data_IF_429937729706
#
_entry.id   IF_429937729706
#
_cell.length_a   1.000
_cell.length_b   1.000
_cell.length_c   1.000
_cell.angle_alpha   90.00
_cell.angle_beta   90.00
_cell.angle_gamma   90.00
#
_symmetry.space_group_name_H-M   'P 1'
#
loop_
_entity.id
_entity.type
_entity.pdbx_description
1 polymer ?
#
# COMPACT_ATOMS: atom_id res chain seq x y z
N UNK A 1 3.94 -1.75 -10.25
CA UNK A 1 3.55 -3.07 -10.04
C UNK A 1 4.78 -3.34 -9.65
N UNK A 2 6.31 -3.32 -10.31
CA UNK A 2 7.37 -4.12 -9.84
C UNK A 2 7.60 -3.65 -8.34
N UNK A 3 7.81 -2.96 -7.75
CA UNK A 3 7.44 -2.04 -6.60
C UNK A 3 6.89 -3.26 -5.32
N UNK A 4 5.36 -3.41 -5.68
CA UNK A 4 4.76 -3.56 -5.20
C UNK A 4 5.02 -5.36 -5.18
N UNK A 5 5.30 -6.33 -6.37
CA UNK A 5 6.13 -7.56 -6.59
C UNK A 5 7.42 -7.63 -5.47
N UNK A 6 8.23 -6.58 -5.64
CA UNK A 6 9.47 -6.71 -4.97
C UNK A 6 9.19 -6.77 -3.59
N UNK A 7 8.01 -5.75 -2.85
CA UNK A 7 7.91 -5.71 -1.16
C UNK A 7 7.19 -7.26 -0.93
N UNK A 8 6.16 -7.79 -1.47
CA UNK A 8 5.30 -9.15 -1.27
C UNK A 8 6.15 -10.16 -1.65
N UNK A 9 7.78 -10.24 -2.46
CA UNK A 9 8.15 -11.05 -2.38
C UNK A 9 8.71 -11.13 -1.53
N UNK A 10 9.95 -9.91 -0.51
CA UNK A 10 10.71 -9.93 0.57
C UNK A 10 10.04 -10.25 1.77
N UNK A 11 9.16 -9.89 1.95
CA UNK A 11 8.00 -10.30 2.85
C UNK A 11 7.45 -11.53 3.08
N UNK A 12 7.58 -12.64 1.49
CA UNK A 12 7.33 -14.23 1.27
C UNK A 12 8.67 -14.86 2.05
N UNK A 13 9.57 -14.07 1.71
CA UNK A 13 11.07 -14.84 1.90
C UNK A 13 11.45 -14.27 3.33
N UNK A 14 10.97 -13.50 3.90
CA UNK A 14 11.11 -13.16 5.26
C UNK A 14 10.91 -14.17 6.16
N UNK A 15 9.34 -14.59 5.67
CA UNK A 15 8.45 -15.30 5.85
C UNK A 15 8.84 -17.17 6.11
N UNK A 16 9.32 -17.45 4.70
CA UNK A 16 9.97 -18.64 4.69
C UNK A 16 11.45 -18.54 5.43
N UNK A 17 12.48 -17.77 5.35
CA UNK A 17 13.51 -17.25 6.15
C UNK A 17 13.25 -17.79 7.96
N UNK A 18 12.19 -17.01 8.54
CA UNK A 18 11.78 -17.15 9.81
C UNK A 18 10.46 -18.66 10.43
N UNK A 19 10.51 -19.28 9.17
CA UNK A 19 9.44 -20.45 9.45
C UNK A 19 10.22 -21.75 9.73
N UNK A 20 9.59 -22.84 10.40
CA UNK A 20 9.94 -23.42 11.74
C UNK A 20 8.97 -24.94 10.76
N UNK A 21 9.94 -26.60 11.12
CA UNK A 21 8.96 -27.60 10.89
C UNK A 21 8.12 -27.52 11.92
N UNK A 22 6.53 -28.04 11.52
CA UNK A 22 5.50 -28.17 12.45
C UNK A 22 4.87 -26.81 12.66
N UNK A 23 4.96 -25.63 12.31
CA UNK A 23 4.38 -24.10 12.18
C UNK A 23 2.96 -24.62 11.60
N UNK A 24 2.03 -24.06 12.63
CA UNK A 24 0.47 -24.22 11.94
C UNK A 24 0.03 -22.87 11.49
N UNK A 25 -1.24 -23.35 10.68
CA UNK A 25 -1.57 -22.17 10.01
C UNK A 25 -1.89 -20.81 10.47
N UNK A 26 -2.38 -20.74 11.89
CA UNK A 26 -2.69 -19.28 12.82
C UNK A 26 -0.77 -18.87 12.99
N UNK A 27 -0.08 -19.48 12.78
CA UNK A 27 1.53 -19.11 13.13
C UNK A 27 1.78 -18.33 11.94
N UNK A 28 1.61 -19.59 10.64
CA UNK A 28 1.83 -19.11 9.50
C UNK A 28 1.38 -17.71 9.05
N UNK A 29 0.02 -17.55 8.73
CA UNK A 29 -1.26 -16.28 9.44
C UNK A 29 -0.24 -14.78 9.67
N UNK A 30 0.23 -15.01 11.21
CA UNK A 30 0.52 -14.36 11.76
C UNK A 30 1.93 -13.75 11.98
N UNK A 31 2.99 -14.77 11.34
CA UNK A 31 3.90 -14.75 10.63
C UNK A 31 4.36 -13.82 9.13
N UNK A 32 3.48 -14.03 8.39
CA UNK A 32 2.62 -13.30 7.21
C UNK A 32 2.76 -11.80 7.47
N UNK A 33 1.75 -11.57 8.81
CA UNK A 33 1.17 -10.44 9.15
C UNK A 33 2.52 -9.49 9.57
N UNK A 34 3.05 -10.12 10.22
CA UNK A 34 4.68 -9.34 10.86
C UNK A 34 5.37 -8.82 9.93
N UNK A 35 5.02 -9.73 8.24
CA UNK A 35 5.78 -8.84 7.41
C UNK A 35 4.76 -8.51 6.28
N UNK A 36 4.04 -7.88 6.98
CA UNK A 36 3.31 -6.55 6.24
C UNK A 36 1.93 -7.86 4.86
N UNK A 37 1.96 -8.83 4.98
CA UNK A 37 1.24 -9.78 4.40
C UNK A 37 0.11 -10.30 4.80
N UNK A 38 -0.73 -10.49 3.73
CA UNK A 38 -2.01 -11.45 4.22
C UNK A 38 -2.14 -12.74 3.79
N UNK A 39 -2.96 -13.84 4.38
CA UNK A 39 -2.97 -15.24 3.81
C UNK A 39 -2.56 -15.28 2.29
N UNK A 40 -3.16 -14.59 1.63
CA UNK A 40 -3.41 -14.99 0.10
C UNK A 40 -1.71 -13.58 -0.77
N UNK A 41 -1.09 -13.13 0.22
CA UNK A 41 0.20 -12.87 -0.37
C UNK A 41 0.50 -11.33 -0.60
N UNK A 42 -1.05 -10.97 0.00
CA UNK A 42 -1.54 -9.93 -0.52
C UNK A 42 -0.31 -8.27 0.33
N UNK A 43 -0.13 -7.41 -0.13
CA UNK A 43 0.86 -6.37 0.88
C UNK A 43 -0.28 -4.83 1.76
N UNK A 44 -0.01 -4.98 2.69
CA UNK A 44 -0.59 -3.81 3.73
C UNK A 44 -0.52 -2.76 2.73
N UNK A 45 -1.42 -2.06 2.91
CA UNK A 45 -1.82 -1.25 1.76
C UNK A 45 -0.67 -0.08 2.40
N UNK A 46 -0.49 0.52 3.89
CA UNK A 46 -0.28 1.56 4.73
C UNK A 46 1.17 1.44 4.74
N UNK A 47 1.50 0.09 4.67
CA UNK A 47 3.13 -0.33 4.39
C UNK A 47 3.56 -0.05 3.27
N UNK A 48 2.64 -0.25 2.55
CA UNK A 48 2.98 0.16 1.08
C UNK A 48 3.21 1.78 0.86
N UNK A 49 2.35 2.36 1.16
CA UNK A 49 1.89 3.78 0.58
C UNK A 49 2.26 4.86 1.44
N UNK A 50 3.27 4.47 2.77
CA UNK A 50 3.13 5.77 3.71
C UNK A 50 4.26 5.62 3.66
N UNK A 51 5.29 6.79 3.52
CA UNK A 51 6.50 7.45 3.42
C UNK A 51 6.49 8.00 5.26
N UNK A 52 7.55 7.67 5.85
CA UNK A 52 7.30 8.09 7.11
C UNK A 52 8.15 9.24 7.22
N UNK A 53 9.45 9.59 6.21
CA UNK A 53 9.89 10.97 6.03
C UNK A 53 8.81 12.21 5.71
N UNK A 54 7.71 12.20 5.01
CA UNK A 54 7.16 13.04 4.31
C UNK A 54 5.29 12.70 4.37
N UNK A 55 4.58 13.61 4.86
CA UNK A 55 3.30 13.59 4.56
C UNK A 55 2.80 13.49 3.03
N UNK A 56 3.11 14.94 2.46
CA UNK A 56 3.22 15.35 0.97
C UNK A 56 3.38 13.70 0.56
N UNK A 57 4.95 13.29 0.21
CA UNK A 57 4.60 11.71 -0.46
C UNK A 57 3.68 11.03 0.01
N UNK A 58 3.31 10.56 0.81
CA UNK A 58 2.18 9.64 1.88
C UNK A 58 1.44 10.14 0.62
N UNK A 59 0.68 11.33 0.51
CA UNK A 59 -0.41 11.47 -0.19
C UNK A 59 -0.54 11.32 -1.60
N UNK A 60 0.60 11.07 -2.26
CA UNK A 60 1.26 11.72 -3.21
C UNK A 60 0.89 10.20 -3.90
N UNK A 61 1.74 8.85 -2.71
CA UNK A 61 1.47 7.37 -3.18
C UNK A 61 0.64 7.22 -3.14
N UNK A 62 -0.23 6.99 -1.98
CA UNK A 62 -1.86 6.67 -2.27
C UNK A 62 -2.88 7.42 -3.48
N UNK A 63 -2.52 8.65 -4.14
CA UNK A 63 -3.18 9.07 -5.43
C UNK A 63 -2.48 8.39 -5.92
N UNK A 64 -1.29 8.00 -6.55
CA UNK A 64 -0.95 6.44 -7.55
C UNK A 64 -1.17 5.85 -7.50
N UNK A 65 -1.44 4.97 -6.50
CA UNK A 65 -2.65 3.52 -5.81
C UNK A 65 -3.57 3.95 -6.40
N UNK A 66 -4.34 4.80 -6.45
CA UNK A 66 -5.52 5.11 -6.61
C UNK A 66 -5.84 4.76 -8.40
N UNK A 67 -4.87 5.36 -8.79
CA UNK A 67 -4.78 5.38 -10.59
C UNK A 67 -4.50 3.69 -11.11
N UNK A 68 -3.52 2.81 -10.46
CA UNK A 68 -3.32 1.96 -10.48
C UNK A 68 -5.06 0.39 -10.23
N UNK A 69 -5.56 1.10 -9.47
CA UNK A 69 -6.84 0.36 -9.11
C UNK A 69 -7.90 0.65 -10.25
N UNK A 70 -8.05 2.20 -10.81
CA UNK A 70 -8.96 2.79 -11.51
C UNK A 70 -8.25 2.01 -12.84
N UNK A 71 -7.03 1.99 -13.36
CA UNK A 71 -6.42 1.31 -14.56
C UNK A 71 -6.61 -0.21 -14.65
N UNK A 72 -7.33 -1.07 -13.53
CA UNK A 72 -7.46 -2.60 -13.11
C UNK A 72 -5.99 -3.23 -13.21
N UNK A 73 -4.33 -2.35 -12.72
CA UNK A 73 -3.35 -3.02 -12.15
C UNK A 73 -3.26 -3.68 -11.36
N UNK A 74 -4.03 -2.73 -9.97
CA UNK A 74 -4.32 -3.54 -8.78
C UNK A 74 -5.40 -3.43 -8.44
N UNK A 75 -5.79 -4.38 -6.88
CA UNK A 75 -6.85 -4.63 -6.65
C UNK A 75 -6.91 -5.05 -4.85
N UNK A 76 -7.82 -3.79 -3.91
CA UNK A 76 -8.01 -3.70 -2.58
C UNK A 76 -8.79 -4.90 -2.13
N UNK A 77 -8.03 -5.50 -1.37
CA UNK A 77 -8.63 -6.79 -0.65
C UNK A 77 -8.31 -6.21 0.71
N UNK A 78 -9.65 -6.88 1.55
CA UNK A 78 -10.09 -6.80 2.98
C UNK A 78 -9.29 -7.58 3.92
N UNK A 79 -9.22 -7.83 4.37
CA UNK A 79 -8.96 -9.08 5.53
C UNK A 79 -9.93 -9.15 6.31
N UNK A 80 -9.87 -10.45 7.47
CA UNK A 80 -11.23 -10.65 8.45
C UNK A 80 -11.19 -9.18 9.49
N UNK A 81 -10.31 -8.83 10.12
CA UNK A 81 -9.76 -7.69 10.68
C UNK A 81 -9.79 -6.14 10.07
N UNK A 82 -10.17 -6.41 8.87
CA UNK A 82 -10.96 -4.69 8.29
C UNK A 82 -9.55 -4.05 7.71
N UNK A 83 -8.65 -4.54 7.34
CA UNK A 83 -7.31 -4.02 7.38
C UNK A 83 -7.28 -4.49 5.74
N UNK A 84 -7.04 -3.32 4.87
CA UNK A 84 -6.59 -3.10 3.10
C UNK A 84 -5.44 -3.50 2.93
N UNK A 85 -5.78 -4.68 1.75
CA UNK A 85 -4.20 -5.23 1.09
C UNK A 85 -4.37 -4.83 -0.48
N UNK A 86 -2.81 -4.33 -0.86
CA UNK A 86 -2.81 -4.58 -2.48
C UNK A 86 -2.26 -5.53 -2.75
N UNK A 87 -2.89 -5.65 -4.06
CA UNK A 87 -2.36 -7.29 -4.63
C UNK A 87 -2.57 -6.87 -5.99
N UNK A 88 -2.04 -7.54 -7.26
CA UNK A 88 -2.06 -7.30 -8.21
C UNK A 88 -3.49 -7.82 -8.69
N UNK A 89 -3.91 -6.96 -9.38
CA UNK A 89 -4.95 -7.39 -10.14
C UNK A 89 -5.15 -7.93 -11.03
N UNK A 90 -5.93 -9.31 -11.27
CA UNK A 90 -6.22 -10.44 -12.24
C UNK A 90 -6.74 -9.93 -13.09
N UNK A 91 -6.26 -9.99 -14.43
CA UNK A 91 -6.64 -9.65 -15.96
C UNK A 91 -8.41 -10.20 -16.27
N UNK A 92 -9.17 -8.92 -15.89
CA UNK A 92 -10.78 -9.61 -16.07
C UNK A 92 -10.83 -9.99 -17.54
N UNK A 93 -11.15 -11.66 -18.01
CA UNK A 93 -11.11 -12.07 -18.62
C UNK A 93 -12.45 -11.16 -19.59
N UNK A 94 -12.37 -10.70 -20.72
CA UNK A 94 -13.51 -10.25 -21.74
C UNK A 94 -14.64 -10.07 -21.53
N UNK A 95 -15.25 -11.44 -21.23
CA UNK A 95 -16.38 -11.81 -21.14
C UNK A 95 -17.00 -11.73 -19.75
N UNK A 96 -16.30 -11.87 -18.37
CA UNK A 96 -16.70 -11.57 -16.90
C UNK A 96 -16.70 -9.86 -17.00
N UNK A 97 -16.02 -8.79 -17.68
CA UNK A 97 -15.77 -7.61 -17.40
C UNK A 97 -17.46 -6.85 -18.29
N UNK A 98 -18.48 -7.56 -18.69
CA UNK A 98 -19.72 -7.60 -19.45
C UNK A 98 -20.70 -7.82 -18.77
N UNK A 99 -20.55 -8.95 -17.64
CA UNK A 99 -21.49 -9.68 -17.18
C UNK A 99 -21.43 -9.20 -15.26
N UNK A 100 -20.02 -8.84 -15.45
CA UNK A 100 -20.37 -8.18 -14.02
C UNK A 100 -20.54 -6.55 -14.25
N UNK A 101 -21.81 -6.20 -14.17
CA UNK A 101 -21.90 -4.84 -13.36
C UNK A 101 -20.80 -4.71 -12.07
N UNK A 102 -19.33 -4.60 -12.58
CA UNK A 102 -18.23 -4.17 -11.36
C UNK A 102 -18.50 -3.49 -10.36
N UNK A 103 -19.52 -3.72 -9.42
CA UNK A 103 -19.42 -2.75 -8.60
C UNK A 103 -18.48 -2.02 -8.07
N UNK A 104 -18.50 -1.03 -8.37
CA UNK A 104 -17.62 0.08 -8.30
C UNK A 104 -17.35 -0.07 -6.86
N UNK A 105 -16.59 -0.44 -5.93
CA UNK A 105 -16.41 -1.02 -4.43
C UNK A 105 -15.71 0.38 -3.98
N UNK A 106 -15.94 2.08 -3.93
CA UNK A 106 -14.82 3.17 -3.66
C UNK A 106 -14.67 2.96 -2.34
N UNK A 107 -13.34 2.80 -2.06
CA UNK A 107 -12.81 3.13 -0.61
C UNK A 107 -12.36 4.78 -0.66
N UNK A 108 -12.96 5.35 0.46
CA UNK A 108 -12.02 6.44 0.82
C UNK A 108 -11.57 6.66 2.12
N UNK A 109 -10.25 7.01 1.86
CA UNK A 109 -9.54 7.14 3.11
C UNK A 109 -9.24 8.59 3.40
N UNK A 110 -9.64 8.95 5.02
CA UNK A 110 -8.90 10.22 5.10
C UNK A 110 -7.73 10.08 6.12
N UNK A 111 -6.63 11.00 6.08
CA UNK A 111 -5.11 10.74 6.53
C UNK A 111 -5.07 12.43 6.72
N UNK A 112 -4.68 12.66 8.18
CA UNK A 112 -4.31 13.73 8.37
C UNK A 112 -2.82 13.35 8.96
N UNK A 113 -1.77 14.50 9.32
CA UNK A 113 -0.70 14.69 9.87
C UNK A 113 -0.68 13.89 11.29
N UNK A 114 -1.56 14.00 12.34
CA UNK A 114 -2.16 13.11 13.03
C UNK A 114 -2.63 11.48 12.86
N UNK A 115 -2.89 11.48 12.05
CA UNK A 115 -3.19 10.00 11.67
C UNK A 115 -2.02 9.25 11.28
N UNK A 116 -1.54 9.94 10.33
CA UNK A 116 -0.04 9.61 9.40
C UNK A 116 0.74 9.45 10.64
N UNK A 117 1.53 9.64 11.43
CA UNK A 117 1.87 9.60 12.48
C UNK A 117 2.01 8.70 13.40
N UNK A 118 0.62 8.36 13.61
CA UNK A 118 0.01 7.26 14.29
C UNK A 118 0.18 6.27 13.47
N UNK A 119 0.22 6.06 12.14
CA UNK A 119 -0.23 4.77 11.36
C UNK A 119 1.55 4.33 11.18
N UNK A 120 2.56 5.59 11.17
CA UNK A 120 3.56 5.11 11.28
C UNK A 120 3.98 4.28 12.69
N UNK A 121 4.04 4.85 13.82
CA UNK A 121 4.02 3.83 14.95
C UNK A 121 3.77 2.70 14.87
N UNK A 122 1.65 2.69 14.53
CA UNK A 122 1.35 1.34 14.90
C UNK A 122 1.99 0.11 14.26
N UNK A 123 2.48 0.54 12.79
CA UNK A 123 2.78 -0.05 11.35
C UNK A 123 3.98 -0.53 11.91
N UNK A 124 4.54 0.27 13.07
CA UNK A 124 6.34 0.02 12.27
C UNK A 124 6.93 0.53 11.56
N UNK A 125 6.55 1.31 10.56
CA UNK A 125 7.51 1.96 9.53
C UNK A 125 8.42 2.81 9.53
N UNK A 126 9.80 1.81 9.22
CA UNK A 126 10.65 2.95 9.63
C UNK A 126 11.28 3.37 8.07
N UNK A 127 11.06 2.90 7.17
CA UNK A 127 11.48 2.83 5.76
C UNK A 127 10.82 2.65 4.80
N UNK A 128 10.09 3.59 3.40
CA UNK A 128 9.39 3.63 3.16
C UNK A 128 9.91 2.80 1.85
N UNK A 129 8.54 2.02 1.31
CA UNK A 129 8.95 0.82 0.25
C UNK A 129 8.46 2.03 -0.98
N UNK A 130 8.32 2.43 -1.34
CA UNK A 130 7.99 3.67 -2.27
C UNK A 130 8.99 4.93 -2.17
N UNK A 131 10.46 4.70 -2.55
CA UNK A 131 11.91 5.28 -2.55
C UNK A 131 11.42 6.61 -2.53
N UNK A 132 12.05 7.48 -0.92
CA UNK A 132 11.61 8.87 -0.72
C UNK A 132 12.21 9.85 -2.03
N UNK A 133 11.64 10.78 -2.39
CA UNK A 133 12.38 11.74 -3.45
C UNK A 133 12.55 12.73 -2.61
N UNK A 134 14.03 13.51 -3.00
CA UNK A 134 14.07 14.59 -2.72
C UNK A 134 13.67 15.71 -3.02
N UNK A 135 12.85 16.01 -1.54
CA UNK A 135 11.65 17.53 -1.82
C UNK A 135 12.90 18.51 -2.10
N UNK A 136 12.91 19.17 -3.81
CA UNK A 136 13.35 20.48 -4.35
C UNK A 136 12.57 21.22 -3.39
N UNK A 137 13.10 22.29 -2.42
CA UNK A 137 12.68 23.08 -1.91
C UNK A 137 12.39 24.22 -2.75
N UNK A 138 11.37 24.55 -2.76
CA UNK A 138 10.59 25.75 -3.61
C UNK A 138 11.37 26.78 -2.78
N UNK A 139 12.91 27.45 -3.72
CA UNK A 139 13.04 28.93 -3.58
C UNK A 139 11.65 29.84 -3.99
N UNK A 140 11.33 30.11 -2.29
CA UNK A 140 10.21 30.97 -2.27
C UNK A 140 9.94 32.15 -3.65
N UNK A 141 9.00 31.51 -3.84
CA UNK A 141 8.17 32.14 -4.99
C UNK A 141 8.23 33.65 -4.78
N UNK A 142 9.39 34.08 -5.02
CA UNK A 142 9.17 36.02 -4.38
C UNK A 142 8.02 36.63 -5.12
N UNK A 143 7.84 37.33 -3.60
CA UNK A 143 6.50 38.12 -3.13
C UNK A 143 6.10 38.71 -4.67
N UNK A 144 5.53 38.56 -5.42
CA UNK A 144 5.32 39.40 -6.87
C UNK A 144 4.47 38.83 -7.52
N UNK A 145 4.65 37.06 -7.87
CA UNK A 145 3.80 36.60 -8.54
C UNK A 145 2.70 36.13 -7.87
N UNK A 146 0.91 36.88 -8.14
CA UNK A 146 -0.02 36.48 -8.35
C UNK A 146 -0.99 37.27 -8.24
N UNK A 147 -0.39 38.68 -7.55
CA UNK A 147 -1.05 39.95 -7.73
C UNK A 147 -0.77 41.19 -8.43
N UNK A 148 -0.41 41.18 -9.80
CA UNK A 148 -0.20 41.67 -10.45
C UNK A 148 -0.94 41.72 -12.02
#
# INVERSE_FOLDING_TARGET
MERLRHAAAAGMDACEAEAWEGITDEQVKELMRKHGLNADGGMDLFRFVINPRSFGQTVENMFYVSFLIRDGKAAITVDEDGLPFLCEAEPLRRAEAVQKDVSKHQAIFAIDMATWEELIEVFEIREPIIEHREEVAQRAVGARGWYS
#
